data_IF_517238106841
#
_entry.id   IF_517238106841
#
_cell.length_a   1.000
_cell.length_b   1.000
_cell.length_c   1.000
_cell.angle_alpha   90.00
_cell.angle_beta   90.00
_cell.angle_gamma   90.00
#
_symmetry.space_group_name_H-M   'P 1'
#
loop_
_entity.id
_entity.type
_entity.pdbx_description
1 polymer ?
#
# COMPACT_ATOMS: atom_id res chain seq x y z
N UNK A 1 -16.71 -15.53 16.95
CA UNK A 1 -15.77 -14.88 16.06
C UNK A 1 -14.41 -14.43 16.44
N UNK A 2 -13.46 -15.18 16.03
CA UNK A 2 -11.98 -14.22 16.17
C UNK A 2 -11.67 -13.12 15.61
N UNK A 3 -10.82 -12.54 15.55
CA UNK A 3 -10.13 -10.85 15.29
C UNK A 3 -8.70 -11.65 15.24
N UNK A 4 -8.34 -11.83 14.16
CA UNK A 4 -6.42 -11.26 14.09
C UNK A 4 -6.34 -9.91 13.09
N UNK A 5 -5.78 -8.96 13.87
CA UNK A 5 -5.10 -7.89 13.20
C UNK A 5 -3.21 -8.19 12.82
N UNK A 6 -2.98 -7.82 11.44
CA UNK A 6 -1.33 -8.12 11.51
C UNK A 6 -1.04 -6.78 10.92
N UNK A 7 -0.16 -5.50 11.60
CA UNK A 7 0.40 -4.47 11.04
C UNK A 7 1.50 -5.23 10.36
N UNK A 8 1.78 -4.70 8.77
CA UNK A 8 3.18 -4.93 7.98
C UNK A 8 3.94 -4.07 8.07
N UNK A 9 4.70 -3.50 8.72
CA UNK A 9 5.58 -3.10 7.88
C UNK A 9 6.21 -2.74 7.09
N UNK A 10 6.66 -1.12 6.31
CA UNK A 10 6.62 -0.84 5.21
C UNK A 10 7.85 -0.92 4.71
N UNK A 11 8.60 -1.40 4.97
CA UNK A 11 10.04 -1.64 4.76
C UNK A 11 10.42 -3.46 4.33
N UNK A 12 8.82 -4.10 5.22
CA UNK A 12 8.92 -6.05 4.95
C UNK A 12 8.30 -5.85 2.91
N UNK A 13 9.25 -5.52 1.81
CA UNK A 13 8.83 -5.73 0.85
C UNK A 13 9.37 -7.01 0.37
N UNK A 14 8.51 -7.96 0.03
CA UNK A 14 8.57 -9.38 -0.60
C UNK A 14 9.07 -9.09 -2.05
N UNK A 15 8.56 -8.94 -3.31
CA UNK A 15 8.94 -8.36 -4.39
C UNK A 15 8.50 -6.95 -4.53
N UNK A 16 9.52 -6.50 -5.19
CA UNK A 16 9.71 -5.45 -5.84
C UNK A 16 9.88 -5.70 -7.52
N UNK A 17 8.80 -4.86 -8.34
CA UNK A 17 8.37 -4.74 -9.49
C UNK A 17 8.45 -2.94 -9.90
N UNK A 18 9.28 -1.98 -9.37
CA UNK A 18 9.05 -1.38 -10.14
C UNK A 18 10.27 -0.13 -10.90
N UNK A 19 9.55 1.06 -11.48
CA UNK A 19 10.51 1.99 -12.40
C UNK A 19 10.51 3.20 -11.34
N UNK A 20 11.63 3.83 -12.16
CA UNK A 20 11.47 5.16 -11.68
C UNK A 20 10.09 6.34 -12.08
N UNK A 21 10.28 7.81 -11.58
CA UNK A 21 10.07 7.74 -10.33
C UNK A 21 10.53 7.02 -9.40
N UNK A 22 11.29 6.65 -8.29
CA UNK A 22 11.11 5.54 -7.08
C UNK A 22 12.21 6.38 -6.28
N UNK A 23 11.66 5.91 -5.02
CA UNK A 23 12.76 6.00 -3.97
C UNK A 23 12.10 5.12 -2.64
N UNK A 24 13.00 5.16 -1.36
CA UNK A 24 12.73 5.05 -0.39
C UNK A 24 12.96 6.28 0.91
N UNK A 25 12.90 6.20 1.62
CA UNK A 25 13.21 7.45 3.24
C UNK A 25 12.91 6.93 4.27
N UNK A 26 13.61 6.58 5.24
CA UNK A 26 12.76 6.76 6.71
C UNK A 26 13.03 8.24 7.21
N UNK A 27 13.12 8.26 8.79
CA UNK A 27 12.86 9.39 9.92
C UNK A 27 13.81 10.33 9.08
N UNK A 28 15.34 10.07 9.41
CA UNK A 28 16.42 10.57 9.19
C UNK A 28 17.06 11.17 7.83
N UNK A 29 16.67 10.41 6.79
CA UNK A 29 16.94 10.70 5.45
C UNK A 29 16.87 9.99 4.50
N UNK A 30 17.11 10.07 3.12
CA UNK A 30 16.62 9.11 1.93
C UNK A 30 17.38 8.26 2.17
N UNK A 31 16.80 6.63 1.40
CA UNK A 31 17.96 5.79 1.76
C UNK A 31 18.30 5.25 0.35
N UNK A 32 19.84 5.32 0.04
CA UNK A 32 20.57 5.49 -1.23
C UNK A 32 20.33 6.60 -2.03
N UNK A 33 20.21 6.60 -3.33
CA UNK A 33 20.12 7.74 -4.27
C UNK A 33 18.35 7.92 -5.18
N UNK A 34 18.20 8.41 -5.24
CA UNK A 34 16.78 8.57 -6.35
C UNK A 34 16.51 8.38 -7.09
N UNK A 35 15.40 7.98 -7.68
CA UNK A 35 15.14 7.29 -8.80
C UNK A 35 15.94 5.84 -9.58
N UNK A 36 16.64 5.22 -8.15
CA UNK A 36 17.38 3.93 -8.36
C UNK A 36 16.55 2.66 -8.03
N UNK A 37 16.01 1.89 -8.59
CA UNK A 37 15.29 0.99 -7.98
C UNK A 37 16.30 -0.05 -6.80
N UNK A 38 17.60 0.07 -7.63
CA UNK A 38 18.57 -0.73 -6.48
C UNK A 38 18.24 -0.03 -5.16
N UNK A 39 18.14 0.91 -4.80
CA UNK A 39 17.65 1.20 -3.01
C UNK A 39 16.62 0.33 -2.27
N UNK A 40 15.82 -0.18 -2.85
CA UNK A 40 14.73 -1.17 -2.54
C UNK A 40 15.66 -2.15 -2.01
N UNK A 41 16.70 -2.75 -2.24
CA UNK A 41 17.49 -3.40 -2.27
C UNK A 41 19.02 -3.52 -0.91
N UNK A 42 18.94 -2.29 -0.51
CA UNK A 42 19.66 -1.67 0.33
C UNK A 42 19.45 -2.38 1.85
N UNK A 43 20.18 -2.67 2.67
CA UNK A 43 20.29 -3.36 4.10
C UNK A 43 19.53 -2.37 4.83
N UNK A 44 19.63 -1.12 4.88
CA UNK A 44 19.10 0.48 5.34
C UNK A 44 16.88 0.25 5.02
N UNK A 45 16.74 -0.52 3.85
CA UNK A 45 15.35 -0.36 3.64
C UNK A 45 14.41 -1.09 4.80
N UNK A 46 15.05 -1.89 5.50
CA UNK A 46 14.53 -2.27 6.85
C UNK A 46 13.73 -1.58 7.79
N UNK A 47 14.37 0.39 7.45
CA UNK A 47 13.94 1.16 8.12
C UNK A 47 12.69 2.14 7.43
N UNK A 48 12.50 2.25 6.48
CA UNK A 48 11.96 2.59 5.34
C UNK A 48 10.85 2.95 6.30
N UNK A 49 9.81 4.88 5.70
CA UNK A 49 8.33 4.89 6.23
C UNK A 49 8.17 5.52 4.88
N UNK A 50 8.81 5.84 4.01
CA UNK A 50 7.69 6.26 3.04
C UNK A 50 8.78 5.70 1.89
N UNK A 51 7.72 5.13 0.97
CA UNK A 51 8.48 4.63 -0.11
C UNK A 51 7.32 5.21 -1.92
N UNK A 52 8.23 4.99 -2.90
CA UNK A 52 7.31 5.71 -4.20
C UNK A 52 7.69 4.93 -5.44
N UNK A 53 7.23 5.13 -6.45
CA UNK A 53 7.41 4.46 -7.88
C UNK A 53 6.68 4.83 -8.50
N UNK A 54 6.57 5.57 -9.46
CA UNK A 54 5.58 5.90 -11.01
C UNK A 54 5.21 4.34 -11.72
N UNK A 55 6.32 3.55 -11.96
CA UNK A 55 5.75 2.29 -12.30
C UNK A 55 5.65 0.83 -11.64
N UNK A 56 4.93 -0.02 -12.02
CA UNK A 56 4.82 -1.66 -11.34
C UNK A 56 4.16 -2.05 -9.92
N UNK A 57 4.76 -2.49 -9.24
CA UNK A 57 3.80 -3.04 -7.85
C UNK A 57 4.93 -3.10 -6.75
N UNK A 58 4.76 -3.51 -5.21
CA UNK A 58 5.07 -3.60 -4.34
C UNK A 58 4.27 -4.89 -3.78
N UNK A 59 5.29 -6.13 -3.51
CA UNK A 59 4.56 -6.79 -3.09
C UNK A 59 5.00 -7.30 -1.31
N UNK A 60 4.18 -7.24 -0.73
CA UNK A 60 4.00 -7.84 1.22
C UNK A 60 3.49 -9.00 0.76
N UNK A 61 3.85 -9.68 2.28
CA UNK A 61 3.56 -11.13 2.68
C UNK A 61 3.16 -10.88 4.36
N UNK A 62 1.87 -11.44 4.60
CA UNK A 62 0.89 -11.17 5.64
C UNK A 62 0.83 -12.58 6.13
N UNK A 63 1.60 -13.18 7.55
CA UNK A 63 1.27 -14.52 7.88
C UNK A 63 -0.54 -14.74 8.05
N UNK A 64 -1.04 -16.40 7.64
CA UNK A 64 -2.12 -16.57 7.86
C UNK A 64 -2.28 -17.54 8.82
N UNK A 65 -1.71 -17.59 9.71
CA UNK A 65 -0.79 -18.59 10.92
C UNK A 65 -2.32 -18.33 12.11
N UNK A 66 -3.38 -19.45 12.10
CA UNK A 66 -4.42 -19.35 12.67
C UNK A 66 -5.67 -19.51 11.97
N UNK A 67 -5.90 -18.84 10.67
CA UNK A 67 -7.14 -19.29 9.98
C UNK A 67 -7.47 -20.38 8.98
N UNK A 68 -6.37 -21.04 9.33
CA UNK A 68 -6.36 -22.24 8.05
C UNK A 68 -6.90 -23.08 8.32
N UNK A 69 -7.60 -23.38 9.36
CA UNK A 69 -8.94 -24.48 10.12
C UNK A 69 -9.91 -23.60 9.86
N UNK A 70 -10.04 -22.25 9.49
CA UNK A 70 -11.05 -21.23 10.04
C UNK A 70 -12.09 -20.65 8.96
N UNK A 71 -13.00 -20.32 9.07
CA UNK A 71 -14.13 -19.80 7.90
C UNK A 71 -13.77 -18.47 7.71
N UNK A 72 -13.17 -17.48 7.04
CA UNK A 72 -12.73 -16.33 6.92
C UNK A 72 -13.86 -15.81 6.32
N UNK A 73 -14.47 -14.38 7.12
CA UNK A 73 -16.07 -13.74 6.63
C UNK A 73 -15.78 -12.64 6.27
N UNK A 74 -14.68 -12.01 6.97
CA UNK A 74 -14.08 -10.55 6.18
C UNK A 74 -12.50 -10.56 6.37
N UNK A 75 -11.76 -9.83 5.33
CA UNK A 75 -10.60 -9.38 5.68
C UNK A 75 -10.93 -7.80 5.48
N UNK A 76 -10.07 -6.75 6.01
CA UNK A 76 -9.83 -5.50 5.67
C UNK A 76 -8.65 -5.42 5.64
N UNK A 77 -7.82 -4.68 4.91
CA UNK A 77 -6.79 -4.25 4.00
C UNK A 77 -7.07 -2.89 4.22
N UNK A 78 -5.81 -1.88 4.60
CA UNK A 78 -5.89 -0.26 5.35
C UNK A 78 -4.33 0.52 4.80
N UNK A 79 -4.26 1.18 3.97
CA UNK A 79 -3.23 2.10 3.96
C UNK A 79 -3.06 3.38 3.59
N UNK A 80 -2.24 4.08 4.10
CA UNK A 80 -2.60 5.63 3.93
C UNK A 80 -1.19 5.25 2.15
N UNK A 81 -1.94 6.54 0.72
CA UNK A 81 -1.51 6.44 -0.06
C UNK A 81 -1.66 7.20 -0.91
N UNK A 82 -1.02 7.82 -2.01
CA UNK A 82 -1.54 8.62 -2.74
C UNK A 82 -0.55 8.48 -4.32
N UNK A 83 -0.97 9.56 -5.25
CA UNK A 83 -0.04 9.45 -6.59
C UNK A 83 1.31 9.78 -6.36
N UNK A 84 2.09 9.66 -7.21
CA UNK A 84 3.40 9.97 -7.32
C UNK A 84 4.02 10.58 -8.59
N UNK A 85 4.24 11.96 -8.35
CA UNK A 85 4.86 13.05 -8.89
C UNK A 85 6.13 13.32 -8.63
N UNK A 86 7.24 13.97 -9.73
CA UNK A 86 8.30 14.78 -9.21
C UNK A 86 7.75 15.70 -8.85
N UNK A 87 8.46 16.27 -7.72
CA UNK A 87 7.65 17.43 -6.42
C UNK A 87 6.21 16.91 -6.20
N UNK A 88 5.37 17.24 -5.50
CA UNK A 88 3.93 17.36 -5.33
C UNK A 88 3.56 17.79 -6.48
N UNK A 89 2.18 17.27 -6.94
CA UNK A 89 1.13 17.41 -8.23
C UNK A 89 -0.01 16.82 -7.61
N UNK A 90 -1.07 18.54 -7.04
CA UNK A 90 -2.13 18.27 -7.09
C UNK A 90 -3.28 17.80 -7.86
N UNK A 91 -3.00 17.80 -9.32
CA UNK A 91 -3.35 17.54 -10.31
C UNK A 91 -2.77 16.51 -11.21
N UNK A 92 -2.57 15.35 -10.38
CA UNK A 92 -1.38 13.78 -10.87
C UNK A 92 -2.22 12.61 -10.46
N UNK A 93 -3.33 12.17 -11.57
CA UNK A 93 -4.42 10.92 -11.10
C UNK A 93 -3.73 9.76 -11.30
N UNK A 94 -3.69 8.96 -10.46
CA UNK A 94 -3.31 7.45 -10.46
C UNK A 94 -4.56 6.20 -10.17
N UNK A 95 -4.48 5.68 -11.25
CA UNK A 95 -5.17 4.60 -11.12
C UNK A 95 -4.23 3.27 -10.08
N UNK A 96 -4.33 3.46 -8.71
CA UNK A 96 -3.44 2.48 -7.58
C UNK A 96 -4.53 1.34 -7.40
N UNK A 97 -3.91 0.06 -7.81
CA UNK A 97 -4.79 -1.33 -7.72
C UNK A 97 -4.09 -2.29 -6.59
N UNK A 98 -5.33 -2.89 -5.38
CA UNK A 98 -5.01 -3.64 -4.75
C UNK A 98 -5.17 -5.29 -5.29
N UNK A 99 -4.00 -6.19 -4.88
CA UNK A 99 -4.77 -7.53 -5.48
C UNK A 99 -3.88 -7.82 -4.40
N UNK A 100 -4.75 -9.18 -3.96
CA UNK A 100 -4.82 -10.40 -2.80
C UNK A 100 -4.59 -11.46 -3.92
N UNK A 101 -3.31 -12.25 -2.90
CA UNK A 101 -3.61 -13.30 -3.96
C UNK A 101 -3.55 -13.20 -5.44
N UNK A 102 -2.99 -12.39 -6.15
CA UNK A 102 -2.39 -12.28 -7.00
C UNK A 102 -4.45 -12.06 -7.82
N UNK A 103 -5.63 -12.10 -6.82
CA UNK A 103 -6.51 -11.63 -7.25
C UNK A 103 -6.86 -9.66 -7.22
N UNK A 104 -7.19 -9.34 -8.50
CA UNK A 104 -7.58 -7.98 -8.36
C UNK A 104 -8.61 -7.60 -7.14
N UNK A 105 -8.58 -6.89 -5.96
CA UNK A 105 -9.07 -6.29 -4.81
C UNK A 105 -9.51 -4.99 -5.23
N UNK A 106 -10.06 -4.22 -6.12
CA UNK A 106 -10.16 -2.82 -6.85
C UNK A 106 -9.11 -2.28 -6.79
N UNK A 107 -9.36 -1.00 -7.40
CA UNK A 107 -8.54 -0.05 -8.49
C UNK A 107 -9.24 1.05 -7.23
N UNK A 108 -8.51 2.29 -6.76
CA UNK A 108 -8.68 3.73 -6.49
C UNK A 108 -7.49 4.37 -7.77
N UNK A 109 -8.97 5.11 -8.23
CA UNK A 109 -8.11 6.26 -8.91
C UNK A 109 -8.18 7.45 -7.78
N UNK A 110 -6.78 7.71 -7.76
CA UNK A 110 -6.29 8.88 -6.64
C UNK A 110 -6.58 10.32 -7.47
N UNK A 111 -6.60 11.37 -7.53
CA UNK A 111 -6.85 12.45 -8.15
C UNK A 111 -5.19 12.92 -8.20
N UNK A 112 -4.64 12.83 -6.91
CA UNK A 112 -3.74 13.47 -6.85
C UNK A 112 -2.06 12.85 -5.86
N UNK A 113 -0.55 13.53 -6.36
CA UNK A 113 0.24 13.70 -5.07
C UNK A 113 0.06 14.65 -3.90
N UNK A 114 -0.87 14.35 -3.08
CA UNK A 114 -0.84 15.26 -2.24
C UNK A 114 -0.05 15.97 -1.71
N UNK A 115 0.41 17.53 -1.79
CA UNK A 115 1.15 18.74 -1.33
C UNK A 115 0.51 19.84 -0.60
N UNK A 116 1.28 21.18 -0.79
CA UNK A 116 0.58 22.39 -0.13
C UNK A 116 0.18 22.61 1.06
N UNK A 117 0.47 22.03 1.95
CA UNK A 117 0.78 22.07 3.39
C UNK A 117 1.35 20.40 3.98
N UNK A 118 2.06 20.87 4.83
CA UNK A 118 2.95 19.71 5.83
C UNK A 118 1.97 18.19 6.25
N UNK A 119 2.94 17.20 6.27
CA UNK A 119 2.47 15.77 6.37
C UNK A 119 2.81 15.91 7.91
N UNK A 120 1.46 15.83 8.74
CA UNK A 120 1.57 15.53 10.22
C UNK A 120 2.43 14.79 10.88
N UNK A 121 2.86 13.65 10.31
CA UNK A 121 3.87 12.73 10.57
C UNK A 121 5.49 13.06 10.23
N UNK A 122 5.31 14.16 9.10
CA UNK A 122 6.57 14.43 8.15
C UNK A 122 7.75 14.99 9.22
N UNK A 123 8.99 14.12 9.10
CA UNK A 123 10.57 14.93 9.90
C UNK A 123 10.80 16.23 9.57
N UNK A 124 10.85 16.98 10.05
CA UNK A 124 11.65 18.25 10.29
C UNK A 124 12.88 18.65 8.50
N UNK A 125 13.44 17.46 8.35
CA UNK A 125 14.23 17.78 7.24
C UNK A 125 13.10 17.19 5.63
N UNK A 126 12.07 17.31 6.06
CA UNK A 126 11.47 16.53 4.66
C UNK A 126 10.49 17.64 3.75
N UNK A 127 11.16 18.31 2.80
CA UNK A 127 11.12 19.61 1.84
C UNK A 127 9.54 19.50 1.90
N UNK A 128 8.88 20.88 1.92
CA UNK A 128 7.80 20.96 1.71
C UNK A 128 7.27 20.80 0.20
N UNK A 129 8.12 21.16 -0.90
CA UNK A 129 7.87 20.50 -2.05
C UNK A 129 7.17 18.98 -2.52
N UNK A 130 8.57 18.47 -1.68
CA UNK A 130 7.92 17.04 -1.80
C UNK A 130 6.33 16.71 -1.73
N UNK A 131 6.12 15.42 -1.63
CA UNK A 131 4.89 14.80 -1.45
C UNK A 131 4.70 14.48 0.29
N UNK A 132 3.71 15.31 0.72
CA UNK A 132 3.17 15.56 2.28
C UNK A 132 2.57 14.35 2.87
N UNK A 133 1.64 14.03 1.86
CA UNK A 133 0.72 13.08 2.91
C UNK A 133 -0.33 12.28 1.36
N UNK A 134 -1.16 11.23 2.21
CA UNK A 134 -1.88 10.43 1.46
C UNK A 134 -3.53 10.76 2.04
N UNK A 135 -3.96 9.31 1.36
CA UNK A 135 -5.63 9.07 2.17
C UNK A 135 -5.52 8.01 2.72
N UNK A 136 -5.93 7.67 3.43
CA UNK A 136 -6.34 6.15 4.53
C UNK A 136 -7.10 5.80 3.39
N UNK A 137 -6.78 4.14 2.41
CA UNK A 137 -7.95 3.80 2.18
C UNK A 137 -8.46 2.55 2.73
N UNK A 138 -9.53 2.04 2.85
CA UNK A 138 -9.77 0.70 3.24
C UNK A 138 -10.56 0.09 2.01
N UNK A 139 -9.68 -1.40 2.24
CA UNK A 139 -10.15 -2.22 0.85
C UNK A 139 -10.84 -3.33 2.06
N UNK A 140 -12.32 -3.86 1.61
CA UNK A 140 -12.88 -4.77 2.54
C UNK A 140 -13.29 -6.27 1.77
N UNK A 141 -13.05 -7.05 2.14
CA UNK A 141 -13.48 -8.42 1.66
C UNK A 141 -14.41 -9.11 2.23
N UNK A 142 -15.53 -9.69 1.12
CA UNK A 142 -16.67 -9.70 2.30
C UNK A 142 -17.46 -10.47 1.68
N UNK A 143 -18.18 -11.54 2.30
CA UNK A 143 -19.38 -12.83 1.64
C UNK A 143 -19.53 -12.66 0.02
N UNK A 144 -20.52 -11.41 0.13
CA UNK A 144 -21.11 -10.78 -0.73
C UNK A 144 -20.61 -9.28 -1.89
N UNK A 145 -18.92 -9.62 -1.89
CA UNK A 145 -18.36 -8.75 -2.72
C UNK A 145 -17.19 -8.21 -1.85
N UNK A 146 -16.34 -7.44 -2.58
CA UNK A 146 -15.19 -6.55 -2.53
C UNK A 146 -15.66 -5.09 -1.77
N UNK A 147 -14.92 -4.48 -1.41
CA UNK A 147 -15.36 -3.34 -1.17
C UNK A 147 -14.38 -1.88 -0.90
N UNK A 148 -14.43 -0.95 -1.43
CA UNK A 148 -13.42 0.10 -1.37
C UNK A 148 -13.92 0.78 -0.50
N UNK A 149 -13.32 1.88 0.86
CA UNK A 149 -13.77 2.71 1.62
C UNK A 149 -15.47 2.53 2.06
N UNK A 150 -16.12 1.14 1.85
CA UNK A 150 -17.47 0.81 1.98
C UNK A 150 -17.92 0.84 0.67
N UNK A 151 -17.81 1.25 -0.11
CA UNK A 151 -18.15 1.36 -1.72
C UNK A 151 -18.05 0.19 -2.25
N UNK A 152 -19.20 -0.78 -2.59
CA UNK A 152 -18.84 -1.82 -3.85
C UNK A 152 -18.15 -1.74 -4.50
N UNK A 153 -17.28 -2.93 -5.06
CA UNK A 153 -16.18 -2.45 -6.40
C UNK A 153 -16.41 -4.00 -7.57
N UNK A 154 -16.50 -4.59 -6.61
CA UNK A 154 -17.09 -5.59 -7.68
C UNK A 154 -17.67 -6.77 -6.85
N UNK A 155 -17.83 -8.16 -7.10
CA UNK A 155 -18.18 -9.03 -6.55
C UNK A 155 -17.93 -10.28 -6.17
N UNK A 156 -16.20 -10.10 -6.28
CA UNK A 156 -15.55 -11.19 -5.49
C UNK A 156 -15.31 -11.09 -4.00
N UNK A 157 -16.03 -12.34 -3.95
CA UNK A 157 -16.36 -13.22 -2.07
C UNK A 157 -14.80 -13.16 -1.53
N UNK A 158 -14.83 -12.82 -0.68
CA UNK A 158 -13.65 -13.07 0.51
C UNK A 158 -13.59 -14.69 0.43
N UNK A 159 -13.90 -15.30 0.24
CA UNK A 159 -13.73 -17.09 -0.25
C UNK A 159 -12.68 -16.98 -1.67
N UNK A 160 -13.00 -16.30 -2.43
CA UNK A 160 -12.23 -16.27 -3.60
C UNK A 160 -10.96 -16.37 -3.83
N UNK A 161 -10.60 -15.44 -2.73
CA UNK A 161 -8.96 -15.44 -2.86
C UNK A 161 -8.36 -16.22 -2.07
N UNK A 162 -8.81 -17.49 -1.93
CA UNK A 162 -7.99 -18.31 -0.63
C UNK A 162 -7.12 -18.04 0.54
N UNK A 163 -7.41 -17.25 1.12
CA UNK A 163 -6.57 -16.73 1.98
C UNK A 163 -5.82 -17.78 3.28
N UNK A 164 -6.41 -18.93 3.11
CA UNK A 164 -6.17 -20.33 3.92
C UNK A 164 -5.19 -21.11 2.69
N UNK A 165 -5.34 -20.86 1.26
CA UNK A 165 -4.74 -22.17 0.95
C UNK A 165 -2.89 -21.86 0.50
N UNK A 166 -2.16 -21.21 1.34
CA UNK A 166 -0.64 -21.21 0.95
C UNK A 166 -0.30 -20.44 2.38
N UNK A 167 1.26 -20.64 2.58
CA UNK A 167 1.72 -20.29 4.31
C UNK A 167 1.70 -19.19 4.60
N UNK A 168 1.04 -17.90 3.69
CA UNK A 168 0.93 -16.62 3.71
C UNK A 168 -0.05 -16.08 2.72
N UNK A 169 -0.66 -14.87 3.39
CA UNK A 169 -0.87 -14.05 2.09
C UNK A 169 -0.21 -13.08 1.49
N UNK A 170 -0.34 -12.58 -0.21
CA UNK A 170 -0.16 -11.76 -0.69
C UNK A 170 -0.54 -11.05 -1.04
N UNK A 171 -0.28 -9.76 -1.00
CA UNK A 171 -0.32 -8.32 -0.84
C UNK A 171 0.12 -7.27 -2.11
N UNK A 172 -0.11 -7.46 -2.95
CA UNK A 172 0.75 -6.29 -4.26
C UNK A 172 -0.57 -4.72 -3.73
N UNK A 173 0.52 -3.66 -4.04
CA UNK A 173 -0.26 -2.41 -4.71
C UNK A 173 0.97 -1.78 -5.54
N UNK A 174 0.21 -1.15 -6.34
CA UNK A 174 0.79 -1.04 -7.56
C UNK A 174 -0.52 -0.35 -8.43
N UNK A 175 0.07 0.12 -9.85
CA UNK A 175 -0.20 1.09 -11.03
C UNK A 175 -0.25 -0.30 -11.97
N UNK A 176 -1.23 -1.10 -12.49
CA UNK A 176 -1.13 -1.75 -13.92
C UNK A 176 -0.71 -1.33 -15.44
N UNK A 177 -0.02 -1.54 -16.11
CA UNK A 177 0.55 -1.51 -17.32
C UNK A 177 -0.51 -0.40 -18.23
N UNK A 178 -1.60 -1.31 -18.34
CA UNK A 178 -2.91 -0.75 -18.91
C UNK A 178 -3.61 0.16 -18.35
N UNK A 179 -3.64 1.22 -16.86
CA UNK A 179 -4.11 1.68 -16.23
C UNK A 179 -4.14 2.82 -17.43
N UNK A 180 -5.48 3.77 -16.83
CA UNK A 180 -5.45 5.18 -17.78
C UNK A 180 -4.97 5.84 -17.22
N UNK A 181 -5.01 5.70 -15.92
CA UNK A 181 -3.92 7.23 -15.34
C UNK A 181 -2.90 6.16 -14.42
N UNK A 182 -1.59 6.79 -15.23
CA UNK A 182 -0.44 6.09 -15.04
C UNK A 182 0.29 6.92 -13.75
N UNK A 183 0.09 7.89 -12.79
CA UNK A 183 0.20 8.62 -12.08
C UNK A 183 1.43 7.53 -10.62
N UNK A 184 1.64 6.27 -10.87
CA UNK A 184 2.38 5.92 -10.03
C UNK A 184 1.64 5.95 -8.27
N UNK A 185 2.66 5.35 -7.53
CA UNK A 185 2.12 5.16 -6.05
C UNK A 185 3.38 6.21 -4.88
N UNK A 186 2.58 6.57 -4.17
CA UNK A 186 3.45 6.95 -2.48
C UNK A 186 2.37 5.92 -1.66
N UNK A 187 3.38 5.20 -0.73
CA UNK A 187 3.10 4.58 0.35
C UNK A 187 3.50 5.13 1.59
N UNK A 188 3.14 5.30 2.25
CA UNK A 188 3.40 5.54 3.98
C UNK A 188 3.23 4.92 5.15
N UNK A 189 4.02 4.82 5.64
CA UNK A 189 4.26 3.90 6.69
C UNK A 189 4.06 5.31 7.90
N UNK A 190 4.16 4.69 9.00
CA UNK A 190 3.63 5.26 10.73
C UNK A 190 4.79 6.21 11.11
N UNK A 191 5.44 6.70 10.84
CA UNK A 191 5.75 8.16 10.97
C UNK A 191 6.51 9.07 9.99
N UNK A 192 5.53 9.01 8.36
CA UNK A 192 5.32 9.77 7.21
C UNK A 192 3.53 9.94 6.76
N UNK A 193 3.47 11.30 6.39
CA UNK A 193 1.79 11.46 6.27
C UNK A 193 1.23 11.97 7.00
N UNK A 194 0.04 11.56 7.54
CA UNK A 194 -0.88 12.09 8.38
C UNK A 194 -1.55 10.96 9.49
N UNK A 195 -1.00 9.86 9.05
CA UNK A 195 -1.75 8.73 9.28
C UNK A 195 -0.72 7.70 10.55
N UNK A 196 -0.95 7.56 11.33
CA UNK A 196 0.17 6.74 12.25
C UNK A 196 0.43 5.34 12.43
N UNK A 197 0.17 4.72 10.90
CA UNK A 197 0.04 3.22 10.77
C UNK A 197 0.75 3.19 9.49
N UNK A 198 1.49 1.68 9.74
CA UNK A 198 1.86 0.64 8.39
C UNK A 198 0.42 0.18 8.07
N UNK A 199 1.31 -0.53 6.78
CA UNK A 199 0.08 -1.45 6.11
C UNK A 199 -0.67 -2.05 7.16
N UNK A 200 -2.10 -1.95 7.04
CA UNK A 200 -2.65 -3.31 8.66
C UNK A 200 -3.72 -4.06 7.54
N UNK A 201 -3.43 -5.12 8.18
CA UNK A 201 -4.45 -6.08 7.76
C UNK A 201 -5.26 -6.61 9.08
N UNK A 202 -6.40 -7.00 8.89
CA UNK A 202 -7.20 -7.46 10.03
C UNK A 202 -7.86 -8.00 9.42
N UNK A 203 -8.07 -9.20 10.18
CA UNK A 203 -9.08 -10.71 9.39
C UNK A 203 -10.42 -11.14 10.38
N UNK A 204 -11.27 -11.21 10.07
CA UNK A 204 -12.29 -12.17 10.69
C UNK A 204 -12.88 -13.40 10.73
N UNK A 205 -12.92 -14.23 11.36
CA UNK A 205 -12.88 -15.23 10.99
C UNK A 205 -13.52 -16.35 12.49
N UNK A 206 -14.22 -17.74 12.02
CA UNK A 206 -14.94 -18.56 12.98
C UNK A 206 -13.97 -20.10 12.91
#
# INVERSE_FOLDING_TARGET
RKRKSFPCRLEIIWIIKVAPTCGIVNTEDYIDGEDEPRCFYNPLRTTAKLVWFAKGYLEYRFPNAGIQNGRVRRLELSAELCSEAPDYNMEWPSDITLWINQREAGTWTCPSDFGGRRGKLNPDWWEDKNTQYGKLKVWTLEENGTYLDGKKVNDVSVTDYCLADGPFISVRIGVKEDAKHQGGVNLFGNSFGDYPQDIVMRILYE
#
